data_IF_110948433278
#
_entry.id   IF_110948433278
#
_cell.length_a   1.000
_cell.length_b   1.000
_cell.length_c   1.000
_cell.angle_alpha   90.00
_cell.angle_beta   90.00
_cell.angle_gamma   90.00
#
_symmetry.space_group_name_H-M   'P 1'
#
loop_
_entity.id
_entity.type
_entity.pdbx_description
1 polymer ?
#
# COMPACT_ATOMS: atom_id res chain seq x y z
N UNK A 1 24.19 23.56 -12.16
CA UNK A 1 23.41 24.92 -11.49
C UNK A 1 22.76 25.36 -12.98
N UNK A 2 21.74 25.94 -12.44
CA UNK A 2 20.82 26.43 -13.35
C UNK A 2 20.73 27.76 -12.91
N UNK A 3 21.42 28.74 -14.00
CA UNK A 3 21.64 29.87 -13.34
C UNK A 3 21.38 30.86 -12.20
N UNK A 4 22.19 31.38 -11.90
CA UNK A 4 21.83 31.80 -10.36
C UNK A 4 20.56 32.75 -9.92
N UNK A 5 20.09 32.24 -10.40
CA UNK A 5 17.88 32.57 -9.33
C UNK A 5 18.28 32.01 -8.68
N UNK A 6 17.58 32.59 -7.32
CA UNK A 6 17.27 31.59 -6.03
C UNK A 6 16.12 31.04 -6.68
N UNK A 7 16.21 29.55 -6.19
CA UNK A 7 15.61 28.46 -6.77
C UNK A 7 14.30 28.61 -5.43
N UNK A 8 13.07 28.72 -6.23
CA UNK A 8 11.80 28.75 -4.99
C UNK A 8 11.80 27.02 -4.33
N UNK A 9 12.30 27.17 -2.76
CA UNK A 9 12.24 25.69 -1.63
C UNK A 9 13.62 26.15 -2.03
N UNK A 10 14.58 26.65 -2.36
CA UNK A 10 15.94 26.34 -1.61
C UNK A 10 16.05 26.03 -0.09
N UNK A 11 15.90 27.17 0.43
CA UNK A 11 15.33 27.36 1.76
C UNK A 11 14.61 25.98 2.37
N UNK A 12 13.85 24.70 1.52
CA UNK A 12 13.25 23.54 2.18
C UNK A 12 14.16 22.43 1.64
N UNK A 13 15.45 22.83 1.11
CA UNK A 13 16.12 21.77 0.63
C UNK A 13 15.99 21.29 -0.95
N UNK A 14 15.37 21.80 -1.49
CA UNK A 14 14.39 20.87 -2.87
C UNK A 14 15.67 21.09 -3.91
N UNK A 15 16.32 21.96 -3.90
CA UNK A 15 17.42 22.13 -4.26
C UNK A 15 18.19 20.80 -4.58
N UNK A 16 18.46 20.11 -3.90
CA UNK A 16 18.93 18.91 -3.48
C UNK A 16 18.01 17.42 -4.40
N UNK A 17 16.59 17.67 -4.49
CA UNK A 17 16.14 16.70 -4.80
C UNK A 17 16.39 15.78 -5.62
N UNK A 18 16.78 16.37 -6.74
CA UNK A 18 16.95 15.66 -8.01
C UNK A 18 18.34 15.17 -7.95
N UNK A 19 19.60 15.63 -7.34
CA UNK A 19 20.59 15.19 -7.20
C UNK A 19 20.89 13.85 -6.20
N UNK A 20 20.01 13.94 -4.89
CA UNK A 20 19.69 12.72 -4.01
C UNK A 20 18.61 11.38 -5.00
N UNK A 21 17.98 12.11 -5.68
CA UNK A 21 17.29 11.38 -6.76
C UNK A 21 17.89 10.27 -7.61
N UNK A 22 18.89 10.61 -7.94
CA UNK A 22 19.95 10.17 -8.98
C UNK A 22 21.85 9.25 -8.24
N UNK A 23 21.68 10.46 -7.17
CA UNK A 23 23.12 9.48 -6.63
C UNK A 23 22.57 7.87 -5.72
N UNK A 24 23.26 7.13 -5.60
CA UNK A 24 23.20 5.91 -5.05
C UNK A 24 23.36 6.01 -3.83
N UNK A 25 22.57 5.47 -2.82
CA UNK A 25 22.72 5.36 -0.96
C UNK A 25 22.56 6.83 -0.50
N UNK A 26 22.39 7.74 -1.25
CA UNK A 26 21.73 9.37 -0.98
C UNK A 26 20.13 9.47 -0.62
N UNK A 27 19.84 9.59 0.78
CA UNK A 27 18.25 9.57 1.30
C UNK A 27 19.04 10.64 3.24
N UNK A 28 18.11 11.65 2.43
CA UNK A 28 17.79 12.57 4.10
C UNK A 28 16.49 12.28 4.71
N UNK A 29 15.97 10.91 4.80
CA UNK A 29 14.93 10.69 5.22
C UNK A 29 15.18 9.41 6.21
N UNK A 30 16.18 9.49 6.87
CA UNK A 30 16.84 7.99 7.81
C UNK A 30 16.41 8.31 9.04
N UNK A 31 15.72 9.81 9.53
CA UNK A 31 15.50 10.16 10.59
C UNK A 31 13.73 10.30 11.17
N UNK A 32 13.10 10.29 10.02
CA UNK A 32 11.85 10.90 9.69
C UNK A 32 11.27 9.60 9.55
N UNK A 33 10.43 9.06 10.53
CA UNK A 33 9.62 7.62 10.67
C UNK A 33 8.60 7.77 9.90
N UNK A 34 8.20 8.85 9.15
CA UNK A 34 6.74 9.04 8.56
C UNK A 34 7.31 9.13 6.88
N UNK A 35 8.25 8.70 6.68
CA UNK A 35 8.55 8.76 5.35
C UNK A 35 9.11 7.27 4.29
N UNK A 36 8.39 6.54 3.50
CA UNK A 36 9.13 5.41 2.43
C UNK A 36 10.01 6.36 1.91
N UNK A 37 11.58 5.74 2.28
CA UNK A 37 12.46 5.76 1.54
C UNK A 37 13.72 5.76 1.95
N UNK A 38 13.93 5.05 2.96
CA UNK A 38 15.26 4.84 3.86
C UNK A 38 16.35 4.73 2.92
N UNK A 39 16.98 4.49 2.02
CA UNK A 39 18.36 4.01 0.76
C UNK A 39 18.53 4.64 -0.56
N UNK A 40 17.49 5.78 -0.78
CA UNK A 40 17.86 6.55 -1.97
C UNK A 40 17.61 5.48 -3.63
N UNK A 41 16.97 3.96 -3.22
CA UNK A 41 16.65 3.32 -4.18
C UNK A 41 15.82 3.35 -4.82
N UNK A 42 14.49 4.20 -4.53
CA UNK A 42 13.24 4.09 -5.30
C UNK A 42 12.79 4.64 -6.33
N UNK A 43 13.45 5.62 -6.35
CA UNK A 43 13.84 5.88 -8.22
C UNK A 43 14.51 5.29 -9.25
N UNK A 44 15.70 4.76 -8.67
CA UNK A 44 16.74 3.75 -9.55
C UNK A 44 15.94 2.43 -9.80
N UNK A 45 15.25 2.09 -9.43
CA UNK A 45 14.08 0.96 -9.61
C UNK A 45 13.25 0.79 -10.64
N UNK A 46 12.87 2.36 -11.09
CA UNK A 46 12.55 2.80 -12.58
C UNK A 46 12.92 2.47 -13.76
N UNK A 47 14.10 2.18 -13.85
CA UNK A 47 15.53 1.74 -14.45
C UNK A 47 15.20 0.29 -15.17
N UNK A 48 14.74 -0.64 -14.27
CA UNK A 48 14.13 -1.99 -14.27
C UNK A 48 13.47 -1.97 -15.45
N UNK A 49 12.73 -1.08 -15.31
CA UNK A 49 11.18 -0.79 -16.24
C UNK A 49 11.88 -0.28 -17.57
N UNK A 50 12.56 1.03 -17.25
CA UNK A 50 12.85 2.27 -18.05
C UNK A 50 13.77 2.50 -18.79
N UNK A 51 14.51 2.51 -19.68
CA UNK A 51 15.78 2.94 -19.92
C UNK A 51 15.80 4.41 -20.32
N UNK A 52 14.85 5.61 -20.12
CA UNK A 52 14.80 6.61 -20.34
C UNK A 52 13.68 7.22 -19.61
N UNK A 53 13.45 7.52 -18.24
CA UNK A 53 12.81 7.98 -17.59
C UNK A 53 12.63 9.25 -17.95
N UNK A 54 11.66 10.12 -17.42
CA UNK A 54 11.51 11.54 -18.30
C UNK A 54 10.14 12.13 -16.93
N UNK A 55 11.69 13.22 -16.42
CA UNK A 55 11.35 13.88 -15.63
C UNK A 55 10.73 14.99 -15.63
N UNK A 56 9.31 15.64 -15.09
CA UNK A 56 9.00 17.08 -15.86
C UNK A 56 8.35 17.82 -14.07
N UNK A 57 8.93 18.59 -13.63
CA UNK A 57 8.69 19.17 -12.36
C UNK A 57 8.91 20.33 -12.30
N UNK A 58 7.47 21.21 -12.15
CA UNK A 58 8.13 23.07 -12.25
C UNK A 58 8.66 23.69 -13.31
N UNK A 59 10.07 24.18 -12.84
CA UNK A 59 11.00 24.45 -14.14
C UNK A 59 11.62 23.65 -15.09
N UNK A 60 11.64 22.50 -14.04
CA UNK A 60 12.42 20.91 -15.03
C UNK A 60 11.95 19.87 -15.91
N UNK A 61 12.47 20.06 -16.48
CA UNK A 61 11.89 18.77 -17.87
C UNK A 61 13.53 18.28 -18.20
N UNK A 62 13.27 16.65 -17.81
CA UNK A 62 14.34 16.34 -18.28
C UNK A 62 14.35 14.61 -18.76
N UNK A 63 15.19 14.33 -19.67
CA UNK A 63 15.32 12.66 -19.89
C UNK A 63 16.38 12.21 -18.63
N UNK A 64 16.10 10.89 -18.43
CA UNK A 64 17.44 10.58 -17.34
C UNK A 64 17.90 9.69 -18.08
N UNK A 65 18.90 9.65 -19.01
CA UNK A 65 19.96 8.49 -19.38
C UNK A 65 20.71 8.14 -18.27
N UNK A 66 21.00 6.35 -18.98
CA UNK A 66 21.98 5.72 -17.91
C UNK A 66 21.53 5.35 -16.43
N UNK A 67 20.60 6.28 -16.25
CA UNK A 67 19.92 6.05 -14.47
C UNK A 67 20.46 7.19 -13.30
N UNK A 68 21.44 8.46 -14.45
CA UNK A 68 22.22 8.90 -13.69
C UNK A 68 22.52 10.64 -14.05
N UNK A 69 22.33 10.82 -15.61
CA UNK A 69 22.57 11.84 -16.64
C UNK A 69 21.33 12.29 -16.59
N UNK A 70 20.95 13.68 -16.22
CA UNK A 70 19.52 14.33 -16.71
C UNK A 70 19.80 15.20 -17.79
N UNK A 71 19.23 14.83 -19.07
CA UNK A 71 19.45 15.81 -20.18
C UNK A 71 18.24 16.61 -20.63
N UNK A 72 18.20 18.08 -20.64
CA UNK A 72 16.89 18.48 -20.94
C UNK A 72 16.42 18.11 -22.05
N UNK A 73 14.94 18.21 -21.68
CA UNK A 73 14.11 17.90 -23.04
C UNK A 73 13.88 18.94 -24.04
N UNK A 74 13.98 18.46 -25.42
CA UNK A 74 14.10 19.50 -26.13
C UNK A 74 12.63 20.59 -26.52
N UNK A 75 11.31 19.46 -26.66
CA UNK A 75 10.42 19.94 -25.95
C UNK A 75 9.68 19.49 -24.75
N UNK A 76 9.15 19.97 -23.73
CA UNK A 76 8.27 19.56 -22.55
C UNK A 76 7.04 19.96 -22.55
N UNK A 77 6.79 20.20 -24.02
CA UNK A 77 5.59 21.34 -23.74
C UNK A 77 4.12 19.91 -23.51
N UNK A 78 4.57 19.03 -24.15
CA UNK A 78 2.66 18.09 -24.23
C UNK A 78 3.30 17.09 -23.19
N UNK A 79 4.14 17.09 -22.12
CA UNK A 79 4.18 17.01 -20.46
C UNK A 79 3.79 17.70 -19.84
N UNK A 80 3.79 19.04 -20.43
CA UNK A 80 3.33 20.14 -18.98
C UNK A 80 1.87 20.04 -19.41
N UNK A 81 1.17 20.05 -20.89
CA UNK A 81 -0.19 19.80 -21.23
C UNK A 81 -0.76 18.84 -20.48
N UNK A 82 0.10 17.74 -20.52
CA UNK A 82 -0.90 16.44 -19.91
C UNK A 82 -0.54 16.65 -17.93
N UNK A 83 0.42 16.75 -17.63
CA UNK A 83 0.35 17.27 -16.13
C UNK A 83 -0.66 18.22 -15.39
N UNK A 84 -1.29 19.26 -16.78
CA UNK A 84 -2.20 20.46 -16.24
C UNK A 84 -3.58 19.65 -16.44
N UNK A 85 -3.79 18.74 -17.11
CA UNK A 85 -4.89 18.12 -17.63
C UNK A 85 -5.44 16.90 -16.30
N UNK A 86 -4.36 16.50 -15.63
CA UNK A 86 -4.64 15.18 -14.63
C UNK A 86 -4.77 15.97 -13.22
N UNK A 87 -3.79 16.93 -13.29
CA UNK A 87 -3.99 18.00 -11.83
C UNK A 87 -4.50 19.32 -12.25
N UNK A 88 -5.54 19.48 -12.90
CA UNK A 88 -6.04 20.95 -13.18
C UNK A 88 -6.01 21.98 -11.58
N UNK A 89 -5.46 23.11 -11.90
CA UNK A 89 -5.12 24.36 -10.91
C UNK A 89 -3.93 23.95 -10.56
N UNK A 90 -3.15 22.78 -10.12
CA UNK A 90 -2.21 22.86 -9.30
C UNK A 90 -0.42 22.32 -10.55
N UNK A 91 -0.62 23.29 -11.13
CA UNK A 91 0.72 23.13 -12.19
C UNK A 91 1.66 23.50 -11.84
N UNK A 92 1.97 24.37 -10.91
CA UNK A 92 3.32 25.04 -10.39
C UNK A 92 3.70 24.18 -9.21
N UNK A 93 3.05 23.02 -8.68
CA UNK A 93 2.98 21.36 -7.91
C UNK A 93 3.09 20.52 -8.18
N UNK A 94 2.72 20.06 -9.44
CA UNK A 94 2.59 18.63 -9.43
C UNK A 94 3.76 18.11 -10.23
N UNK A 95 4.45 17.25 -10.01
CA UNK A 95 5.26 15.95 -10.87
C UNK A 95 5.06 15.29 -11.58
N UNK A 96 5.28 14.88 -13.12
CA UNK A 96 5.39 14.02 -13.84
C UNK A 96 6.59 13.38 -13.97
N UNK A 97 6.16 12.02 -13.64
CA UNK A 97 7.50 10.98 -14.45
C UNK A 97 6.46 9.96 -15.26
N UNK A 98 7.05 9.79 -16.46
CA UNK A 98 6.75 9.22 -17.57
C UNK A 98 8.32 8.35 -17.76
N UNK A 99 7.77 6.71 -17.96
CA UNK A 99 8.20 5.38 -17.81
C UNK A 99 7.94 5.01 -19.34
N UNK A 100 8.97 5.18 -20.35
CA UNK A 100 8.84 4.45 -21.54
C UNK A 100 9.10 3.15 -21.19
N UNK A 101 8.22 1.97 -21.79
CA UNK A 101 8.22 0.87 -21.24
C UNK A 101 8.85 0.00 -22.65
N UNK A 102 9.76 -1.04 -22.30
CA UNK A 102 9.79 -1.64 -23.51
C UNK A 102 8.38 -2.83 -24.45
N UNK A 103 8.22 -2.99 -25.20
CA UNK A 103 6.57 -3.78 -25.06
C UNK A 103 6.82 -5.09 -25.00
N UNK A 104 7.87 -5.46 -24.60
CA UNK A 104 7.91 -6.87 -23.99
C UNK A 104 7.36 -7.09 -22.31
N UNK A 105 7.82 -5.87 -21.83
CA UNK A 105 7.51 -5.87 -20.63
C UNK A 105 6.57 -4.66 -19.95
N UNK A 106 5.39 -4.67 -20.98
CA UNK A 106 4.71 -3.51 -20.80
C UNK A 106 3.32 -4.59 -20.18
N UNK A 107 3.27 -5.70 -20.91
CA UNK A 107 2.36 -6.91 -20.19
C UNK A 107 2.54 -6.71 -18.92
N UNK A 108 3.60 -7.24 -18.39
CA UNK A 108 3.67 -8.14 -17.56
C UNK A 108 3.31 -7.02 -16.91
N UNK A 109 3.83 -5.86 -16.67
CA UNK A 109 3.81 -4.96 -15.85
C UNK A 109 2.22 -4.40 -15.34
N UNK A 110 1.47 -4.33 -16.25
CA UNK A 110 -0.01 -3.94 -16.31
C UNK A 110 -0.73 -5.27 -15.77
N UNK A 111 -0.40 -5.98 -15.84
CA UNK A 111 -0.98 -7.41 -15.15
C UNK A 111 -0.77 -7.11 -13.73
N UNK A 112 0.46 -7.41 -13.31
CA UNK A 112 0.90 -7.24 -12.16
C UNK A 112 0.08 -5.67 -11.31
N UNK A 113 0.38 -4.67 -12.06
CA UNK A 113 -0.88 -3.43 -11.85
C UNK A 113 -2.00 -3.83 -11.35
N UNK A 114 -2.86 -4.36 -12.29
CA UNK A 114 -4.23 -4.80 -12.27
C UNK A 114 -4.51 -5.71 -10.53
N UNK A 115 -3.57 -6.50 -10.78
CA UNK A 115 -3.71 -7.56 -9.52
C UNK A 115 -3.77 -6.83 -8.60
N UNK A 116 -2.63 -5.51 -8.00
CA UNK A 116 -2.43 -4.48 -7.12
C UNK A 116 -3.00 -3.54 -6.27
N UNK A 117 -3.60 -2.97 -7.89
CA UNK A 117 -4.10 -2.03 -7.62
C UNK A 117 -4.54 -1.44 -6.57
N UNK A 118 -5.95 -1.95 -6.38
CA UNK A 118 -7.36 -1.82 -5.53
C UNK A 118 -6.38 -2.36 -3.70
N UNK A 119 -5.80 -2.80 -3.79
CA UNK A 119 -4.58 -3.11 -2.12
C UNK A 119 -3.78 -1.76 -2.31
N UNK A 120 -3.27 -1.44 -2.91
CA UNK A 120 -2.05 -0.04 -2.97
C UNK A 120 -2.80 1.00 -2.72
N UNK A 121 -4.00 1.30 -3.53
CA UNK A 121 -4.92 2.46 -3.09
C UNK A 121 -5.09 2.10 -1.66
N UNK A 122 -5.58 1.13 -0.89
CA UNK A 122 -6.19 1.35 0.76
C UNK A 122 -5.16 1.29 1.67
N UNK A 123 -3.65 0.65 0.92
CA UNK A 123 -2.40 0.91 1.97
C UNK A 123 -1.32 2.17 2.06
N UNK A 124 -1.66 2.60 0.39
CA UNK A 124 -1.43 3.88 0.55
C UNK A 124 -1.93 5.43 0.60
N UNK A 125 -1.25 5.99 1.64
CA UNK A 125 -2.05 7.21 1.92
C UNK A 125 -2.02 8.18 0.85
N UNK A 126 -1.16 8.54 0.00
CA UNK A 126 -0.88 9.25 -1.43
C UNK A 126 -1.51 8.85 -2.70
N UNK A 127 -1.84 7.32 -2.90
CA UNK A 127 -2.09 7.55 -4.21
C UNK A 127 -3.77 7.32 -4.25
N UNK A 128 -4.10 7.93 -4.89
CA UNK A 128 -5.62 8.48 -4.91
C UNK A 128 -5.86 8.04 -5.70
N UNK A 129 -5.39 7.92 -7.02
CA UNK A 129 -6.35 7.13 -8.16
C UNK A 129 -4.98 6.29 -9.57
N UNK A 130 -5.49 5.09 -9.66
CA UNK A 130 -4.50 4.60 -10.18
C UNK A 130 -5.02 4.22 -12.15
N UNK A 131 -5.19 4.40 -12.87
CA UNK A 131 -5.25 4.65 -14.18
C UNK A 131 -4.40 3.51 -15.23
N UNK A 132 -5.47 2.49 -15.86
CA UNK A 132 -4.37 1.47 -16.59
C UNK A 132 -5.13 1.11 -18.00
N UNK A 133 -4.84 1.61 -18.78
CA UNK A 133 -5.02 1.64 -20.58
C UNK A 133 -6.80 2.07 -20.56
N UNK A 134 -6.69 3.55 -19.70
CA UNK A 134 -7.92 4.23 -19.51
C UNK A 134 -9.17 3.78 -18.85
N UNK A 135 -9.07 2.56 -18.18
CA UNK A 135 -9.89 2.39 -16.96
C UNK A 135 -9.04 3.09 -15.69
N UNK A 136 -10.30 2.84 -14.81
CA UNK A 136 -9.94 3.63 -13.36
C UNK A 136 -10.05 2.51 -12.28
N UNK A 137 -9.19 1.79 -11.49
CA UNK A 137 -9.34 0.59 -11.09
C UNK A 137 -9.05 0.97 -9.79
N UNK A 138 -8.45 2.20 -9.25
CA UNK A 138 -8.97 2.94 -8.07
C UNK A 138 -8.70 4.50 -8.21
N UNK A 139 -9.51 4.37 -7.41
CA UNK A 139 -9.93 6.33 -6.83
C UNK A 139 -9.74 6.55 -5.84
N UNK A 140 -10.00 8.17 -5.53
CA UNK A 140 -10.43 8.36 -4.44
C UNK A 140 -11.99 7.96 -3.76
N UNK A 141 -12.71 7.73 -4.96
CA UNK A 141 -14.37 6.84 -4.51
C UNK A 141 -14.35 6.12 -3.21
N UNK A 142 -13.13 5.08 -3.04
CA UNK A 142 -12.81 4.39 -1.80
C UNK A 142 -13.29 5.05 -1.01
N UNK A 143 -14.26 5.21 -0.30
CA UNK A 143 -14.54 5.89 0.89
C UNK A 143 -15.18 4.82 2.26
N UNK A 144 -14.33 4.52 2.74
CA UNK A 144 -14.39 3.59 3.54
C UNK A 144 -15.64 4.02 4.61
N UNK A 145 -16.58 3.48 5.16
CA UNK A 145 -17.32 3.87 6.24
C UNK A 145 -16.52 3.35 7.76
N UNK A 146 -16.41 4.51 8.26
CA UNK A 146 -15.51 4.08 9.73
C UNK A 146 -16.67 3.71 10.78
N UNK A 147 -15.94 2.30 10.82
CA UNK A 147 -17.30 2.17 12.02
C UNK A 147 -16.79 2.44 13.95
N UNK A 148 -17.43 3.16 14.57
CA UNK A 148 -17.07 3.22 16.04
C UNK A 148 -16.65 1.73 17.23
N UNK A 149 -17.14 0.79 16.56
CA UNK A 149 -16.89 -0.04 17.55
C UNK A 149 -15.26 -1.02 17.61
N UNK A 150 -14.37 -0.34 17.61
CA UNK A 150 -13.37 -1.37 17.15
C UNK A 150 -12.06 -0.77 17.62
N UNK A 151 -12.34 0.13 18.31
CA UNK A 151 -11.22 0.90 18.96
C UNK A 151 -10.34 -0.23 19.55
N UNK A 152 -9.11 0.31 20.01
CA UNK A 152 -8.12 1.43 19.37
C UNK A 152 -7.82 1.39 18.00
N UNK A 153 -8.64 0.33 17.04
CA UNK A 153 -8.00 0.47 15.51
C UNK A 153 -9.33 1.38 14.87
N UNK A 154 -9.13 1.75 14.08
CA UNK A 154 -10.09 2.49 13.25
C UNK A 154 -10.80 1.12 12.17
N UNK A 155 -11.82 0.92 12.48
CA UNK A 155 -12.62 -0.47 11.51
C UNK A 155 -13.46 0.19 10.38
N UNK A 156 -12.76 0.06 9.04
CA UNK A 156 -13.25 0.56 8.00
C UNK A 156 -13.74 -0.22 6.78
N UNK A 157 -14.62 -0.21 6.59
CA UNK A 157 -15.50 -1.12 5.85
C UNK A 157 -15.86 -0.26 4.02
N UNK A 158 -14.89 -0.77 3.38
CA UNK A 158 -15.46 -0.52 1.59
C UNK A 158 -15.82 -1.28 0.94
N UNK A 159 -16.07 -1.10 -0.15
CA UNK A 159 -15.49 -1.82 -1.69
C UNK A 159 -14.21 -1.56 -2.26
N UNK A 160 -13.78 -2.47 -2.70
CA UNK A 160 -12.57 -2.82 -3.15
C UNK A 160 -12.29 -3.73 -4.66
N UNK A 161 -11.28 -3.07 -5.90
CA UNK A 161 -10.95 -3.49 -6.36
C UNK A 161 -9.88 -4.69 -6.15
N UNK A 162 -10.35 -5.93 -5.48
CA UNK A 162 -9.40 -6.78 -5.04
C UNK A 162 -9.31 -7.89 -5.99
N UNK A 163 -9.26 -7.83 -6.99
CA UNK A 163 -9.55 -8.97 -8.43
C UNK A 163 -8.84 -9.83 -9.10
N UNK A 164 -8.72 -10.52 -8.94
CA UNK A 164 -8.01 -11.19 -10.12
C UNK A 164 -8.63 -11.20 -11.90
N UNK A 165 -9.01 -10.25 -11.97
CA UNK A 165 -9.51 -10.16 -13.08
C UNK A 165 -10.95 -9.20 -12.95
N UNK A 166 -11.67 -9.10 -14.27
CA UNK A 166 -12.65 -8.18 -13.98
C UNK A 166 -14.18 -8.52 -13.51
N UNK A 167 -13.67 -9.02 -12.01
CA UNK A 167 -15.01 -9.27 -11.14
C UNK A 167 -15.27 -7.90 -10.56
N UNK A 168 -16.63 -8.26 -10.16
CA UNK A 168 -17.16 -7.06 -9.19
C UNK A 168 -16.63 -6.44 -7.79
N UNK A 169 -16.48 -5.50 -7.37
CA UNK A 169 -15.77 -4.77 -6.43
C UNK A 169 -16.11 -6.05 -5.20
N UNK A 170 -15.40 -6.11 -4.36
CA UNK A 170 -15.40 -7.02 -3.35
C UNK A 170 -15.74 -5.92 -1.96
N UNK A 171 -16.16 -5.89 -1.30
CA UNK A 171 -16.66 -5.91 0.29
C UNK A 171 -15.03 -6.29 1.06
N UNK A 172 -14.48 -5.06 1.60
CA UNK A 172 -13.51 -5.70 2.45
C UNK A 172 -13.22 -4.27 3.95
N UNK A 173 -12.86 -5.67 4.92
CA UNK A 173 -12.99 -4.69 6.02
C UNK A 173 -11.39 -4.39 6.14
N UNK A 174 -11.26 -3.38 6.76
CA UNK A 174 -9.55 -2.62 7.18
C UNK A 174 -9.38 -2.52 8.30
N UNK A 175 -8.52 -3.15 9.10
CA UNK A 175 -8.65 -2.50 10.91
C UNK A 175 -7.37 -1.72 10.46
N UNK A 176 -7.77 -0.48 10.45
CA UNK A 176 -6.34 0.68 10.60
C UNK A 176 -6.36 1.11 11.47
N UNK A 177 -4.23 0.85 12.12
CA UNK A 177 -3.60 1.33 13.27
C UNK A 177 -3.06 2.65 12.71
N UNK A 178 -2.70 3.20 14.01
CA UNK A 178 -1.40 4.28 13.31
C UNK A 178 -0.95 4.05 12.71
N UNK A 179 0.20 2.96 12.43
CA UNK A 179 1.25 2.64 11.94
C UNK A 179 1.01 1.65 10.78
N UNK A 180 0.00 0.98 10.17
CA UNK A 180 -0.50 0.38 9.71
C UNK A 180 -1.83 -0.65 9.68
N UNK A 181 -1.79 -1.70 9.16
CA UNK A 181 -3.02 -2.09 9.34
C UNK A 181 -3.51 -3.71 8.86
N UNK A 182 -4.70 -4.55 8.93
CA UNK A 182 -4.77 -5.88 8.72
C UNK A 182 -6.50 -5.22 7.72
N UNK A 183 -6.20 -6.10 6.22
CA UNK A 183 -6.88 -6.17 5.50
C UNK A 183 -7.51 -8.00 5.39
N UNK A 184 -8.82 -7.71 5.23
CA UNK A 184 -9.56 -9.18 5.28
C UNK A 184 -11.18 -8.90 4.18
N UNK A 185 -11.25 -9.69 3.60
CA UNK A 185 -12.52 -9.76 2.60
C UNK A 185 -13.81 -9.59 3.31
N UNK A 186 -14.74 -9.57 3.08
CA UNK A 186 -15.97 -9.76 3.62
C UNK A 186 -17.10 -9.83 2.73
N UNK A 187 -18.11 -10.61 3.03
CA UNK A 187 -19.12 -11.24 2.31
C UNK A 187 -20.48 -10.92 2.98
N UNK A 188 -21.50 -11.57 2.43
CA UNK A 188 -23.05 -11.16 3.05
C UNK A 188 -23.03 -12.00 4.20
N UNK A 189 -22.09 -13.69 4.02
CA UNK A 189 -22.32 -14.44 4.82
C UNK A 189 -20.88 -14.46 5.68
N UNK A 190 -20.27 -13.52 6.03
CA UNK A 190 -18.86 -13.36 7.00
C UNK A 190 -17.64 -12.71 6.50
N UNK A 191 -16.73 -13.45 6.76
CA UNK A 191 -15.06 -13.04 6.61
C UNK A 191 -14.60 -14.18 5.14
N UNK A 192 -14.20 -13.53 4.55
CA UNK A 192 -13.78 -14.56 2.82
C UNK A 192 -12.27 -13.90 2.79
N UNK A 193 -11.52 -15.08 2.35
CA UNK A 193 -10.34 -14.90 2.21
C UNK A 193 -9.90 -13.65 0.74
N UNK A 194 -8.76 -12.70 1.30
CA UNK A 194 -8.52 -12.35 -0.18
C UNK A 194 -7.90 -13.41 -0.66
N UNK A 195 -7.70 -12.55 -2.47
CA UNK A 195 -7.35 -13.40 -3.50
C UNK A 195 -6.07 -13.69 -3.32
N UNK A 196 -5.74 -15.17 -4.08
CA UNK A 196 -4.81 -16.24 -3.54
C UNK A 196 -3.36 -14.94 -3.68
N UNK A 197 -3.27 -14.60 -5.14
CA UNK A 197 -1.74 -14.61 -5.60
C UNK A 197 -1.85 -12.83 -4.96
N UNK A 198 -2.59 -12.38 -3.74
CA UNK A 198 -2.40 -10.66 -2.92
C UNK A 198 -1.19 -11.51 -2.41
N UNK A 199 0.00 -10.39 -2.43
CA UNK A 199 1.05 -10.29 -1.27
C UNK A 199 0.41 -10.18 0.26
N UNK A 200 0.65 -11.05 1.25
CA UNK A 200 0.69 -10.56 2.81
C UNK A 200 0.94 -9.82 3.11
N UNK A 201 2.46 -9.57 3.35
CA UNK A 201 2.81 -8.59 3.57
C UNK A 201 3.26 -7.02 2.54
N UNK A 202 2.61 -5.70 3.65
CA UNK A 202 3.02 -4.54 2.54
C UNK A 202 3.61 -3.63 3.65
N UNK A 203 4.48 -2.82 2.92
CA UNK A 203 4.91 -1.54 3.87
C UNK A 203 4.88 -0.60 2.57
N UNK A 204 3.60 -0.32 2.55
CA UNK A 204 2.56 0.50 1.85
C UNK A 204 2.76 0.00 0.13
N UNK A 205 3.71 -0.15 -0.31
CA UNK A 205 3.37 -1.31 -1.62
C UNK A 205 3.96 -2.59 -1.12
N UNK A 206 3.68 -3.25 -2.34
CA UNK A 206 3.55 -5.07 -2.13
C UNK A 206 4.94 -5.53 -1.78
N UNK A 207 5.11 -6.16 -0.80
CA UNK A 207 6.30 -7.30 -0.77
C UNK A 207 6.21 -8.78 -1.84
N UNK A 208 7.06 -9.03 -2.16
CA UNK A 208 7.27 -10.88 -2.51
C UNK A 208 6.98 -11.47 -1.50
N UNK A 209 6.86 -11.26 -0.38
CA UNK A 209 6.34 -12.42 0.68
C UNK A 209 4.86 -12.70 0.69
N UNK A 210 5.04 -13.83 0.86
CA UNK A 210 3.90 -15.10 0.61
C UNK A 210 2.40 -14.45 0.14
N UNK A 211 2.26 -15.74 -1.44
CA UNK A 211 0.46 -14.86 -1.56
C UNK A 211 -0.47 -16.20 -0.55
N UNK A 212 -1.43 -15.88 -0.77
CA UNK A 212 -2.46 -16.82 -0.71
C UNK A 212 -2.50 -16.62 0.98
N UNK A 213 -2.42 -16.04 1.94
CA UNK A 213 -2.70 -15.80 3.53
C UNK A 213 -4.21 -15.66 3.46
N UNK A 214 -4.94 -15.30 2.61
CA UNK A 214 -6.60 -14.97 2.86
C UNK A 214 -6.52 -13.29 3.46
N UNK A 215 -5.46 -12.60 3.60
CA UNK A 215 -5.09 -11.46 4.84
C UNK A 215 -4.07 -10.91 4.02
N UNK A 216 -4.22 -9.46 4.19
CA UNK A 216 -3.02 -8.69 4.20
C UNK A 216 -2.46 -7.83 5.23
N UNK A 217 -1.10 -7.79 5.74
CA UNK A 217 -0.87 -6.60 6.83
C UNK A 217 -0.06 -5.91 6.32
N UNK A 218 -0.23 -4.36 6.69
CA UNK A 218 0.78 -3.42 6.10
C UNK A 218 1.74 -2.59 6.93
N UNK A 219 2.27 -2.42 7.26
CA UNK A 219 3.33 -2.20 8.31
C UNK A 219 4.67 -1.22 8.41
N UNK A 220 5.65 -0.69 9.00
CA UNK A 220 6.27 0.10 8.88
C UNK A 220 7.51 -1.14 8.83
N UNK A 221 7.56 -2.12 8.52
CA UNK A 221 8.81 -3.40 8.64
C UNK A 221 9.71 -3.02 7.59
N UNK A 222 11.20 -3.54 8.23
CA UNK A 222 12.25 -3.77 7.91
C UNK A 222 12.25 -4.62 6.84
N UNK A 223 12.76 -3.86 5.60
CA UNK A 223 12.83 -4.82 4.24
C UNK A 223 14.21 -5.24 4.28
N UNK A 224 14.51 -6.34 3.16
CA UNK A 224 15.84 -6.66 2.47
C UNK A 224 16.14 -5.50 1.75
N UNK A 225 17.74 -5.46 1.35
CA UNK A 225 17.97 -3.98 -0.19
C UNK A 225 17.32 -4.05 -0.91
N UNK A 226 16.78 -5.32 -1.50
CA UNK A 226 15.97 -5.02 -2.77
C UNK A 226 14.50 -4.52 -2.66
N UNK A 227 14.28 -4.54 -1.11
CA UNK A 227 12.84 -4.24 -0.62
C UNK A 227 11.41 -5.08 -1.13
N UNK A 228 12.25 -6.83 -1.37
CA UNK A 228 11.35 -7.71 -1.81
C UNK A 228 10.91 -8.10 -1.35
N UNK A 229 11.34 -8.25 0.05
CA UNK A 229 11.38 -9.40 1.17
C UNK A 229 11.61 -8.66 2.53
N UNK A 230 11.37 -9.07 4.13
CA UNK A 230 11.16 -9.24 5.36
C UNK A 230 12.49 -9.35 5.49
N UNK A 231 13.60 -8.35 5.97
CA UNK A 231 14.91 -8.28 6.78
C UNK A 231 14.68 -9.62 7.52
N UNK A 232 15.90 -10.65 7.41
CA UNK A 232 15.87 -11.72 8.35
C UNK A 232 16.59 -10.98 10.00
N UNK A 233 15.85 -11.92 10.50
CA UNK A 233 16.03 -11.72 12.20
C UNK A 233 16.50 -10.23 12.02
N UNK A 234 15.28 -9.15 11.90
CA UNK A 234 15.31 -7.95 12.48
C UNK A 234 14.26 -7.68 13.63
N UNK A 235 14.85 -6.83 14.66
CA UNK A 235 14.52 -7.02 16.29
C UNK A 235 13.16 -5.63 15.63
N UNK A 236 13.46 -4.85 14.74
CA UNK A 236 12.08 -3.93 14.08
C UNK A 236 11.59 -4.48 13.98
N UNK A 237 11.57 -6.02 13.17
CA UNK A 237 9.97 -6.46 12.25
C UNK A 237 9.33 -7.53 13.69
N UNK A 238 10.27 -8.15 15.09
CA UNK A 238 9.69 -8.33 15.95
C UNK A 238 8.44 -7.17 16.76
N UNK A 239 9.61 -6.14 17.01
CA UNK A 239 8.76 -4.89 17.98
C UNK A 239 7.83 -4.68 17.31
N UNK A 240 7.53 -4.50 15.28
CA UNK A 240 6.44 -4.25 15.07
C UNK A 240 5.63 -5.21 14.71
N UNK A 241 5.66 -6.33 14.41
CA UNK A 241 4.82 -7.27 14.66
C UNK A 241 3.87 -7.42 16.21
N UNK A 242 5.03 -7.14 17.22
CA UNK A 242 3.81 -6.98 18.50
C UNK A 242 3.17 -6.09 18.55
N UNK A 243 3.42 -4.76 18.52
CA UNK A 243 3.00 -3.71 18.64
C UNK A 243 1.43 -3.81 17.72
N UNK A 244 1.64 -4.44 16.62
CA UNK A 244 -0.19 -4.70 16.00
C UNK A 244 -0.75 -5.37 16.07
N UNK A 245 -0.14 -7.02 16.74
CA UNK A 245 -1.05 -7.76 17.30
C UNK A 245 -1.36 -7.16 18.86
N UNK A 246 -0.68 -6.55 19.61
CA UNK A 246 -1.32 -5.77 20.73
C UNK A 246 -2.87 -5.02 20.20
N UNK A 247 -2.61 -4.39 19.52
CA UNK A 247 -4.06 -3.12 18.79
C UNK A 247 -4.66 -3.96 18.30
N UNK A 248 -4.33 -4.83 17.20
CA UNK A 248 -5.55 -6.28 16.81
C UNK A 248 -6.48 -6.56 17.66
N UNK A 249 -5.32 -7.02 18.43
CA UNK A 249 -6.19 -7.83 19.93
C UNK A 249 -7.17 -7.11 20.80
N UNK A 250 -6.79 -5.77 20.90
CA UNK A 250 -7.67 -5.00 21.43
C UNK A 250 -9.34 -4.15 20.51
N UNK A 251 -8.70 -4.24 19.30
CA UNK A 251 -9.81 -3.96 18.40
C UNK A 251 -10.72 -5.22 18.23
N UNK A 252 -10.32 -6.65 18.29
CA UNK A 252 -11.13 -7.82 18.20
C UNK A 252 -11.88 -7.74 18.94
N UNK A 253 -11.51 -7.64 20.52
CA UNK A 253 -12.21 -7.33 21.91
C UNK A 253 -13.19 -6.63 21.85
N UNK A 254 -12.91 -5.44 21.66
CA UNK A 254 -14.08 -4.33 21.41
C UNK A 254 -14.97 -4.56 20.58
N UNK A 255 -14.49 -5.14 19.44
CA UNK A 255 -15.58 -6.11 18.42
C UNK A 255 -16.22 -6.57 18.70
N UNK A 256 -15.52 -7.61 19.36
CA UNK A 256 -16.42 -8.69 20.29
C UNK A 256 -17.53 -8.60 21.04
N UNK A 257 -17.02 -7.37 22.13
CA UNK A 257 -18.36 -6.88 22.86
C UNK A 257 -19.50 -6.36 22.28
N UNK A 258 -18.94 -5.38 21.09
CA UNK A 258 -20.29 -5.22 20.51
C UNK A 258 -21.14 -6.08 19.74
N UNK A 259 -20.58 -7.26 19.32
CA UNK A 259 -21.24 -7.85 18.40
C UNK A 259 -22.27 -8.71 19.54
N UNK A 260 -21.50 -8.76 20.66
CA UNK A 260 -22.76 -9.85 21.84
C UNK A 260 -23.89 -8.56 22.59
N UNK A 261 -23.47 -7.52 22.28
CA UNK A 261 -24.50 -6.27 22.94
C UNK A 261 -25.53 -5.97 21.61
N UNK A 262 -25.02 -5.92 20.00
CA UNK A 262 -25.73 -5.48 19.64
C UNK A 262 -25.34 -6.11 17.88
N UNK A 263 -25.74 -7.47 18.10
CA UNK A 263 -25.62 -8.38 16.91
C UNK A 263 -26.41 -7.98 15.61
N UNK A 264 -27.55 -7.36 15.85
CA UNK A 264 -28.29 -7.30 15.06
C UNK A 264 -28.03 -5.77 14.28
N UNK A 265 -27.22 -4.62 14.87
CA UNK A 265 -26.97 -3.87 14.36
C UNK A 265 -25.67 -3.93 13.40
N UNK A 266 -24.80 -4.63 14.27
CA UNK A 266 -23.52 -5.24 13.83
C UNK A 266 -23.38 -5.56 12.15
N UNK A 267 -24.56 -6.10 11.99
CA UNK A 267 -24.98 -7.23 10.59
C UNK A 267 -25.27 -5.96 10.01
N UNK A 268 -26.61 -5.24 10.24
CA UNK A 268 -27.08 -4.21 9.78
C UNK A 268 -25.02 -3.48 8.92
N UNK A 269 -24.20 -2.91 9.61
CA UNK A 269 -23.35 -2.10 9.76
C UNK A 269 -22.04 -2.63 8.52
N UNK A 270 -21.69 -4.38 8.75
CA UNK A 270 -21.31 -4.90 8.09
C UNK A 270 -21.61 -5.48 6.93
N UNK A 271 -23.10 -4.93 6.55
CA UNK A 271 -24.09 -5.68 5.56
C UNK A 271 -23.79 -7.12 5.38
N UNK A 272 -24.36 -7.78 6.53
CA UNK A 272 -23.76 -9.31 6.82
C UNK A 272 -25.55 -9.36 6.43
N UNK A 273 -25.95 -10.41 4.99
CA UNK A 273 -26.91 -10.87 4.95
C UNK A 273 -27.67 -12.16 5.96
N UNK A 274 -28.24 -12.63 5.53
CA UNK A 274 -29.08 -14.18 5.46
C UNK A 274 -29.72 -14.07 7.35
N UNK A 275 -29.18 -15.31 7.74
CA UNK A 275 -29.62 -15.60 9.13
C UNK A 275 -27.60 -16.17 9.84
N UNK A 276 -27.39 -15.48 9.69
CA UNK A 276 -25.66 -15.05 9.95
C UNK A 276 -25.51 -15.07 11.42
N UNK A 277 -25.00 -16.63 12.42
CA UNK A 277 -25.53 -16.13 13.63
C UNK A 277 -23.96 -15.67 14.34
N UNK A 278 -23.77 -14.81 15.68
CA UNK A 278 -22.74 -14.51 16.04
C UNK A 278 -21.24 -15.62 15.93
N UNK A 279 -21.67 -16.93 16.18
CA UNK A 279 -20.89 -18.38 16.09
C UNK A 279 -20.11 -17.94 14.64
N UNK A 280 -20.71 -18.23 13.74
CA UNK A 280 -20.87 -17.93 12.65
C UNK A 280 -19.62 -17.17 11.85
N UNK A 281 -19.93 -16.00 12.43
CA UNK A 281 -19.09 -14.51 12.11
C UNK A 281 -17.73 -14.52 12.12
N UNK A 282 -17.72 -14.96 13.63
CA UNK A 282 -16.20 -15.49 14.24
C UNK A 282 -15.49 -16.26 13.64
N UNK A 283 -16.15 -17.22 13.44
CA UNK A 283 -15.95 -19.00 12.85
C UNK A 283 -15.32 -18.68 11.63
N UNK A 284 -15.82 -17.62 10.81
CA UNK A 284 -15.45 -17.14 9.42
C UNK A 284 -14.03 -16.44 9.20
N UNK A 285 -14.04 -15.56 10.52
CA UNK A 285 -12.85 -14.56 10.78
C UNK A 285 -11.40 -15.58 11.39
N UNK A 286 -11.89 -16.57 12.16
CA UNK A 286 -11.24 -17.46 12.48
C UNK A 286 -10.12 -18.10 11.54
N UNK A 287 -11.26 -18.97 9.99
CA UNK A 287 -11.08 -19.35 9.43
C UNK A 287 -9.62 -18.76 8.66
N UNK A 288 -10.04 -17.75 8.37
CA UNK A 288 -9.15 -16.85 7.40
C UNK A 288 -8.05 -16.88 7.94
N UNK A 289 -8.00 -16.34 9.04
CA UNK A 289 -6.46 -16.06 9.93
C UNK A 289 -5.69 -16.95 10.32
N UNK A 290 -6.59 -18.52 10.29
CA UNK A 290 -5.78 -19.67 10.70
C UNK A 290 -5.10 -20.08 9.49
N UNK A 291 -6.10 -19.88 8.14
CA UNK A 291 -5.21 -20.00 6.67
C UNK A 291 -3.53 -19.58 7.03
N UNK A 292 -3.75 -19.09 6.87
CA UNK A 292 -2.11 -17.93 7.66
C UNK A 292 -0.98 -18.80 8.33
N UNK A 293 -1.88 -19.07 9.52
CA UNK A 293 -1.08 -20.09 10.20
C UNK A 293 -0.76 -21.45 10.58
N UNK A 294 -1.25 -21.93 9.17
CA UNK A 294 -0.90 -23.10 8.54
C UNK A 294 0.09 -23.70 8.02
N UNK A 295 0.44 -22.60 7.56
CA UNK A 295 1.88 -22.63 6.51
C UNK A 295 2.91 -22.28 7.43
N UNK A 296 3.79 -23.45 7.56
CA UNK A 296 4.80 -23.38 8.88
C UNK A 296 6.19 -22.81 7.49
N UNK A 297 7.05 -21.93 7.93
CA UNK A 297 8.46 -21.32 8.15
C UNK A 297 8.37 -20.11 7.67
N UNK A 298 9.82 -19.67 8.11
CA UNK A 298 9.94 -17.90 7.41
C UNK A 298 9.87 -16.85 8.56
N UNK A 299 10.27 -16.22 7.81
CA UNK A 299 9.88 -14.68 8.44
C UNK A 299 8.57 -14.06 8.50
N UNK A 300 7.89 -14.26 7.37
CA UNK A 300 6.64 -14.40 7.58
C UNK A 300 5.73 -15.07 8.02
N UNK A 301 6.06 -16.09 8.71
CA UNK A 301 5.38 -17.24 9.54
C UNK A 301 5.39 -16.53 10.74
N UNK A 302 6.63 -16.17 11.05
CA UNK A 302 6.79 -15.41 12.65
C UNK A 302 6.43 -14.43 13.11
N UNK A 303 6.13 -13.25 11.38
CA UNK A 303 5.60 -11.89 11.75
C UNK A 303 4.07 -12.32 12.01
N UNK A 304 3.40 -13.36 11.36
CA UNK A 304 2.02 -13.51 11.67
C UNK A 304 1.29 -14.04 12.68
N UNK A 305 2.20 -14.76 13.15
CA UNK A 305 2.00 -15.89 14.46
C UNK A 305 2.10 -14.52 16.00
N UNK A 306 2.97 -13.85 16.10
CA UNK A 306 3.48 -12.49 17.07
C UNK A 306 1.91 -11.81 16.26
N UNK A 307 1.65 -11.44 15.49
CA UNK A 307 0.71 -10.71 15.50
C UNK A 307 -0.84 -11.33 15.32
N UNK A 308 -0.89 -12.39 15.00
CA UNK A 308 -2.65 -13.40 15.22
C UNK A 308 -2.60 -13.88 16.64
N UNK A 309 -1.08 -14.22 17.44
CA UNK A 309 -1.37 -15.49 18.32
C UNK A 309 -1.29 -14.42 19.32
N UNK A 310 0.93 -14.35 19.36
CA UNK A 310 1.16 -14.02 20.97
C UNK A 310 0.73 -12.82 21.55
N UNK A 311 0.43 -11.37 20.48
CA UNK A 311 0.14 -9.97 21.13
C UNK A 311 -1.56 -9.41 21.45
N UNK A 312 -2.15 -10.84 20.06
CA UNK A 312 -3.49 -10.48 20.10
C UNK A 312 -4.68 -11.05 21.18
N UNK A 313 -3.49 -12.13 21.94
CA UNK A 313 -4.84 -12.53 23.10
C UNK A 313 -5.59 -13.54 22.41
N UNK A 314 -5.46 -13.69 21.04
CA UNK A 314 -6.29 -15.34 20.51
C UNK A 314 -5.59 -16.22 20.19
N UNK A 315 -4.74 -17.16 20.92
CA UNK A 315 -3.78 -17.79 21.20
C UNK A 315 -4.75 -18.65 22.66
#
# INVERSE_FOLDING_TARGET
EVGGGTFPGRERGFHQVLEKMLMLSSSNKSDEGKVTGKFGLGFKSVLLASDKPILVSGGLAAEIIAGLCPLPLQDAHPFRQHLSELAPGERRRGTLIQLPLAVEKSAEITADFLRLAGTLTIFSRMIRRIDIDGEIHRTCEWQPETLPFAQPATLELGEADLADGPLPKRLALHFRFPEGGLLVGLGSEGFRPLPEKLPAIWVVAPTREQEGLGFAINGPFDLDAGRSRLAGNSTVNEQKGNALGWVLGQALVALHTHVGTDWPGVREQLRLEGDLTEYAFWLSLWEVLCKGLRQKGGEVYQLVTRVLCEESGLG
#
